data_IF_068124945375
#
_entry.id   IF_068124945375
#
_cell.length_a   1.000
_cell.length_b   1.000
_cell.length_c   1.000
_cell.angle_alpha   90.00
_cell.angle_beta   90.00
_cell.angle_gamma   90.00
#
_symmetry.space_group_name_H-M   'P 1'
#
loop_
_entity.id
_entity.type
_entity.pdbx_description
1 polymer ?
#
# COMPACT_ATOMS: atom_id res chain seq x y z
N UNK A 1 4.74 7.63 -19.64
CA UNK A 1 4.81 9.50 -18.98
C UNK A 1 5.26 9.52 -18.16
N UNK A 2 6.55 9.87 -17.78
CA UNK A 2 7.49 9.72 -16.51
C UNK A 2 6.69 11.29 -15.70
N UNK A 3 6.77 10.81 -14.68
CA UNK A 3 6.34 11.56 -13.52
C UNK A 3 7.44 11.84 -12.20
N UNK A 4 8.69 11.86 -12.79
CA UNK A 4 10.00 11.60 -11.78
C UNK A 4 9.92 13.25 -11.44
N UNK A 5 9.99 13.46 -9.93
CA UNK A 5 10.54 14.32 -9.57
C UNK A 5 10.31 16.04 -10.15
N UNK A 6 9.12 16.55 -10.12
CA UNK A 6 8.76 18.25 -9.94
C UNK A 6 9.35 19.12 -8.52
N UNK A 7 10.37 19.21 -8.45
CA UNK A 7 10.69 20.31 -7.03
C UNK A 7 10.31 21.43 -7.44
N UNK A 8 8.75 22.22 -7.04
CA UNK A 8 8.83 23.11 -7.59
C UNK A 8 10.33 24.44 -6.50
N UNK A 9 10.83 24.97 -7.46
CA UNK A 9 11.91 26.25 -7.27
C UNK A 9 11.11 26.60 -5.80
N UNK A 10 10.42 26.74 -5.17
CA UNK A 10 9.53 27.28 -4.15
C UNK A 10 9.07 27.11 -2.82
N UNK A 11 9.62 25.65 -2.49
CA UNK A 11 9.78 25.47 -1.03
C UNK A 11 10.71 25.91 -0.34
N UNK A 12 10.58 27.16 0.25
CA UNK A 12 11.80 28.39 0.80
C UNK A 12 11.81 27.47 2.53
N UNK A 13 10.97 26.50 2.94
CA UNK A 13 10.95 26.28 4.56
C UNK A 13 11.20 25.05 4.86
N UNK A 14 11.14 24.52 6.05
CA UNK A 14 11.16 22.95 6.53
C UNK A 14 9.46 22.80 6.28
N UNK A 15 8.81 23.49 6.94
CA UNK A 15 7.58 23.15 6.98
C UNK A 15 7.06 22.46 5.22
N UNK A 16 7.17 23.68 4.35
CA UNK A 16 6.91 23.68 3.07
C UNK A 16 7.36 21.91 2.35
N UNK A 17 8.90 21.80 2.65
CA UNK A 17 8.85 20.19 2.31
C UNK A 17 8.67 19.06 2.82
N UNK A 18 8.30 19.07 4.09
CA UNK A 18 7.57 17.87 5.13
C UNK A 18 5.78 17.79 4.66
N UNK A 19 5.13 19.09 4.22
CA UNK A 19 4.35 18.97 3.76
C UNK A 19 4.12 18.61 2.30
N UNK A 20 5.19 18.81 1.25
CA UNK A 20 5.41 18.00 -0.11
C UNK A 20 5.57 16.93 0.30
N UNK A 21 6.59 16.05 1.27
CA UNK A 21 7.01 15.14 1.24
C UNK A 21 5.70 14.25 1.25
N UNK A 22 4.50 14.76 2.35
CA UNK A 22 3.11 13.95 2.65
C UNK A 22 2.19 13.59 1.53
N UNK A 23 2.39 14.91 0.78
CA UNK A 23 1.82 14.61 -0.53
C UNK A 23 2.31 13.39 -1.30
N UNK A 24 3.83 13.53 -1.81
CA UNK A 24 4.20 11.88 -2.54
C UNK A 24 4.27 11.14 -1.69
N UNK A 25 4.01 11.02 -0.59
CA UNK A 25 3.69 9.51 0.41
C UNK A 25 2.28 9.24 -0.23
N UNK A 26 1.40 10.36 0.56
CA UNK A 26 -0.13 10.13 0.19
C UNK A 26 -0.54 9.38 -1.41
N UNK A 27 0.30 9.74 -2.39
CA UNK A 27 0.13 9.53 -4.02
C UNK A 27 0.47 8.03 -3.82
N UNK A 28 1.89 7.97 -3.29
CA UNK A 28 2.33 6.61 -3.13
C UNK A 28 1.64 5.59 -2.44
N UNK A 29 0.64 6.10 -1.71
CA UNK A 29 0.02 5.04 -0.84
C UNK A 29 -1.40 4.60 -1.59
N UNK A 30 -1.92 5.93 -2.29
CA UNK A 30 -3.07 5.85 -3.18
C UNK A 30 -2.55 4.53 -4.37
N UNK A 31 -1.50 5.15 -5.39
CA UNK A 31 -1.15 3.58 -5.76
C UNK A 31 -0.82 2.52 -5.58
N UNK A 32 -0.74 2.21 -4.14
CA UNK A 32 -0.84 1.20 -3.36
C UNK A 32 -1.94 0.64 -2.95
N UNK A 33 -2.86 1.20 -2.48
CA UNK A 33 -4.30 0.74 -2.18
C UNK A 33 -4.89 0.68 -3.27
N UNK A 34 -4.49 0.88 -4.52
CA UNK A 34 -5.51 0.63 -5.83
C UNK A 34 -4.94 -0.61 -6.03
N UNK A 35 -3.82 -1.35 -6.17
CA UNK A 35 -3.47 -2.24 -6.69
C UNK A 35 -3.93 -3.31 -5.41
N UNK A 36 -4.05 -3.03 -4.14
CA UNK A 36 -5.00 -4.07 -3.41
C UNK A 36 -6.17 -4.20 -2.95
N UNK A 37 -6.94 -2.97 -3.99
CA UNK A 37 -8.30 -2.65 -3.93
C UNK A 37 -8.80 -2.07 -2.49
N UNK A 38 -7.81 -1.24 -2.29
CA UNK A 38 -8.34 -0.77 -0.56
C UNK A 38 -8.83 0.87 -0.93
N UNK A 39 -9.78 0.95 -0.11
CA UNK A 39 -10.74 2.26 -0.39
C UNK A 39 -9.32 3.51 0.44
N UNK A 40 -9.97 4.63 -0.09
CA UNK A 40 -8.92 5.82 0.31
C UNK A 40 -9.61 6.25 1.33
N UNK A 41 -9.05 6.78 2.75
CA UNK A 41 -10.31 7.89 3.89
C UNK A 41 -10.19 9.11 2.85
N UNK A 42 -11.31 9.41 3.25
CA UNK A 42 -11.52 10.89 2.83
C UNK A 42 -10.97 12.00 3.14
N UNK A 43 -10.30 12.42 2.14
CA UNK A 43 -9.25 13.40 2.40
C UNK A 43 -9.88 15.25 3.02
N UNK A 44 -11.32 15.14 2.64
CA UNK A 44 -11.36 16.53 2.89
C UNK A 44 -12.10 16.40 4.74
N UNK A 45 -12.10 15.03 5.16
CA UNK A 45 -11.93 15.26 6.57
C UNK A 45 -11.05 15.67 7.29
N UNK A 46 -11.07 16.32 8.26
CA UNK A 46 -9.80 17.66 8.53
C UNK A 46 -8.95 16.51 9.46
N UNK A 47 -9.59 15.58 10.44
CA UNK A 47 -8.89 14.50 10.93
C UNK A 47 -7.48 13.19 9.92
N UNK A 48 -8.03 13.26 8.85
CA UNK A 48 -7.57 12.84 7.57
C UNK A 48 -7.10 12.94 6.50
N UNK A 49 -7.26 14.51 6.48
CA UNK A 49 -6.45 15.15 5.54
C UNK A 49 -6.51 16.43 5.57
N UNK A 50 -5.90 16.85 4.56
CA UNK A 50 -4.75 18.56 4.79
C UNK A 50 -4.91 18.91 3.53
N UNK A 51 -5.30 20.26 3.19
CA UNK A 51 -4.44 20.87 2.02
C UNK A 51 -3.38 21.31 2.59
N UNK A 52 -2.22 21.82 1.23
CA UNK A 52 -1.25 22.43 1.70
C UNK A 52 -1.49 23.83 1.57
N UNK A 53 -0.59 24.15 2.42
CA UNK A 53 -1.11 26.03 3.34
C UNK A 53 -0.54 27.29 2.02
N UNK A 54 0.84 26.83 1.12
CA UNK A 54 1.61 27.79 0.59
C UNK A 54 1.35 27.44 -0.97
N UNK A 55 0.62 26.69 -1.10
CA UNK A 55 0.53 26.65 -2.97
C UNK A 55 -0.79 27.13 -2.58
N UNK A 56 -0.83 27.79 -3.77
CA UNK A 56 -2.15 28.88 -4.34
C UNK A 56 -2.86 28.74 -4.72
N UNK A 57 -2.75 27.46 -5.81
CA UNK A 57 -3.77 26.82 -6.83
C UNK A 57 -4.76 25.86 -5.91
N UNK A 58 -6.03 26.35 -6.96
CA UNK A 58 -7.34 25.72 -6.39
C UNK A 58 -7.40 24.14 -6.96
N UNK A 59 -6.48 23.71 -7.03
CA UNK A 59 -6.23 22.19 -7.97
C UNK A 59 -5.57 21.20 -7.03
N UNK A 60 -4.92 21.87 -5.56
CA UNK A 60 -4.23 21.48 -4.71
C UNK A 60 -4.31 20.13 -4.34
N UNK A 61 -3.56 18.86 -4.39
CA UNK A 61 -3.58 17.61 -3.92
C UNK A 61 -4.28 17.76 -2.26
N UNK A 62 -5.03 17.14 -1.78
CA UNK A 62 -5.11 17.14 -0.62
C UNK A 62 -3.87 15.55 -0.16
N UNK A 63 -3.46 15.40 1.09
CA UNK A 63 -2.76 14.61 1.45
C UNK A 63 -3.06 14.01 2.50
N UNK A 64 -2.97 13.47 2.85
CA UNK A 64 -3.68 12.40 4.05
C UNK A 64 -2.79 12.67 5.47
N UNK A 65 -3.07 13.15 6.55
CA UNK A 65 -2.48 13.15 7.93
C UNK A 65 -1.96 12.29 8.35
N UNK A 66 -0.79 12.09 9.57
CA UNK A 66 -0.59 11.00 9.80
C UNK A 66 -1.45 9.92 10.48
N UNK A 67 -2.82 10.51 10.83
CA UNK A 67 -3.87 9.82 11.63
C UNK A 67 -4.15 8.73 9.95
N UNK A 68 -4.61 9.43 8.93
CA UNK A 68 -5.29 9.24 7.83
C UNK A 68 -4.40 8.37 7.29
N UNK A 69 -2.79 8.15 7.19
CA UNK A 69 -1.84 7.35 6.45
C UNK A 69 -1.41 6.07 7.69
N UNK A 70 -1.82 6.10 8.59
CA UNK A 70 -1.94 4.80 9.44
C UNK A 70 -2.84 4.09 9.41
N UNK A 71 -4.13 4.91 9.10
CA UNK A 71 -5.24 3.72 8.34
C UNK A 71 -5.21 3.25 7.33
N UNK A 72 -4.81 4.01 6.33
CA UNK A 72 -4.33 2.93 5.22
C UNK A 72 -3.75 1.89 5.07
N UNK A 73 -2.32 2.27 5.57
CA UNK A 73 -1.46 1.50 6.34
C UNK A 73 -2.12 -0.16 7.41
N UNK A 74 -2.78 0.41 8.07
CA UNK A 74 -3.07 -0.61 8.29
C UNK A 74 -4.15 -1.47 7.87
N UNK A 75 -5.07 -1.11 6.97
CA UNK A 75 -6.08 -2.18 6.29
C UNK A 75 -4.92 -2.89 4.78
N UNK A 76 -3.87 -2.45 4.43
CA UNK A 76 -2.83 -2.58 3.39
C UNK A 76 -2.29 -4.25 4.29
N UNK A 77 -1.69 -4.04 5.70
CA UNK A 77 -1.70 -5.20 6.13
C UNK A 77 -1.95 -5.81 6.35
N UNK A 78 -3.48 -5.89 6.65
CA UNK A 78 -4.79 -6.84 6.79
C UNK A 78 -4.85 -7.39 5.38
N UNK A 79 -4.91 -6.77 4.58
CA UNK A 79 -5.18 -7.38 3.18
C UNK A 79 -3.99 -8.00 2.64
N UNK A 80 -2.65 -7.82 2.85
CA UNK A 80 -1.27 -8.55 2.45
C UNK A 80 -1.31 -9.38 2.97
N UNK A 81 -1.34 -9.83 4.77
CA UNK A 81 -1.82 -10.94 5.83
C UNK A 81 -2.65 -11.69 5.06
N UNK A 82 -4.21 -11.10 5.06
CA UNK A 82 -5.14 -12.20 4.03
C UNK A 82 -4.79 -13.14 3.01
N UNK A 83 -4.04 -12.06 2.12
CA UNK A 83 -3.45 -13.15 1.13
C UNK A 83 -2.29 -14.06 0.67
N UNK A 84 -2.00 -13.57 1.83
CA UNK A 84 -0.21 -14.42 2.57
C UNK A 84 -0.86 -15.64 2.86
N UNK A 85 -1.69 -15.81 3.80
CA UNK A 85 -2.62 -16.84 4.66
C UNK A 85 -3.71 -17.75 3.41
N UNK A 86 -3.89 -16.68 2.15
CA UNK A 86 -4.43 -17.57 1.19
C UNK A 86 -4.08 -17.99 0.42
N UNK A 87 -2.67 -17.95 0.30
CA UNK A 87 -1.33 -18.55 -0.56
C UNK A 87 -0.93 -19.25 0.19
N UNK A 88 -0.34 -19.51 1.24
CA UNK A 88 0.09 -20.36 2.06
C UNK A 88 -1.13 -21.91 2.62
N UNK A 89 -2.20 -21.30 2.52
CA UNK A 89 -3.47 -22.43 2.52
C UNK A 89 -2.99 -23.12 1.10
N UNK A 90 -3.36 -22.64 0.05
CA UNK A 90 -3.11 -23.04 -1.72
C UNK A 90 -2.34 -23.87 -1.69
N UNK A 91 -0.91 -23.25 -1.10
CA UNK A 91 0.52 -24.85 -1.43
C UNK A 91 0.42 -25.80 -0.39
N UNK A 92 -0.50 -25.39 0.94
CA UNK A 92 -0.43 -26.73 2.09
C UNK A 92 -1.01 -27.68 1.48
N UNK A 93 -2.71 -27.90 0.72
CA UNK A 93 -3.54 -28.16 0.15
C UNK A 93 -2.86 -28.80 -1.29
N UNK A 94 -2.24 -28.05 -2.05
CA UNK A 94 -1.30 -29.04 -2.56
C UNK A 94 0.17 -30.33 -2.18
N UNK A 95 0.57 -29.47 -1.48
CA UNK A 95 1.95 -30.50 -1.34
C UNK A 95 1.29 -31.74 -0.43
N UNK A 96 0.73 -31.71 0.26
CA UNK A 96 0.29 -32.92 1.05
C UNK A 96 -0.42 -33.85 0.04
N UNK A 97 -0.98 -33.76 -1.18
CA UNK A 97 -1.40 -34.68 -1.61
C UNK A 97 -0.47 -35.26 -2.87
N UNK A 98 0.39 -34.29 -2.39
CA UNK A 98 1.88 -34.89 -3.75
C UNK A 98 2.39 -35.53 -3.29
N UNK A 99 2.65 -35.22 -1.88
CA UNK A 99 4.11 -35.79 -0.85
C UNK A 99 3.05 -37.72 -0.47
N UNK A 100 2.31 -37.21 -0.32
CA UNK A 100 1.17 -38.80 -0.27
C UNK A 100 1.68 -39.81 -1.64
N UNK A 101 1.10 -39.30 -2.79
CA UNK A 101 1.48 -39.70 -3.93
C UNK A 101 2.96 -40.07 -4.26
N UNK A 102 4.06 -39.50 -3.70
CA UNK A 102 5.63 -39.73 -4.17
C UNK A 102 6.10 -40.88 -2.88
N UNK A 103 5.24 -40.55 -1.39
CA UNK A 103 5.45 -41.68 -0.79
C UNK A 103 4.44 -43.12 -1.06
N UNK A 104 4.39 -43.05 -1.43
CA UNK A 104 3.40 -44.44 -2.00
C UNK A 104 4.18 -45.02 -3.47
N UNK A 105 4.55 -44.49 -4.04
CA UNK A 105 5.27 -44.93 -5.79
C UNK A 105 6.69 -45.17 -5.27
N UNK A 106 7.26 -44.25 -3.86
CA UNK A 106 8.41 -44.81 -3.34
C UNK A 106 8.74 -46.12 -2.66
N UNK A 107 7.41 -46.64 -1.78
CA UNK A 107 6.71 -47.80 -1.04
C UNK A 107 6.92 -48.72 -2.66
N UNK A 108 6.02 -48.40 -3.44
CA UNK A 108 5.53 -49.37 -4.34
C UNK A 108 6.92 -49.83 -5.22
N UNK A 109 7.93 -48.60 -5.70
CA UNK A 109 8.78 -49.39 -6.76
C UNK A 109 10.38 -49.15 -6.17
N UNK A 110 10.33 -48.82 -4.71
CA UNK A 110 11.75 -48.66 -4.09
C UNK A 110 11.90 -50.47 -3.34
N UNK A 111 11.31 -50.93 -3.47
CA UNK A 111 11.84 -52.70 -3.41
C UNK A 111 12.00 -53.29 -4.74
#
# INVERSE_FOLDING_TARGET
>A
MELWGYVPEEVKTLEQAEQWLAVLQTAQLRRRAERYGIEMPDTSAEDLGRRMEWDADQNEPYYLTSKGMRLVNLALREEEKYRWDKWNTRISVTIAPLSLIVAILALVYGK
#
